data_IF_563053657410
#
_entry.id   IF_563053657410
#
_cell.length_a   1.000
_cell.length_b   1.000
_cell.length_c   1.000
_cell.angle_alpha   90.00
_cell.angle_beta   90.00
_cell.angle_gamma   90.00
#
_symmetry.space_group_name_H-M   'P 1'
#
loop_
_entity.id
_entity.type
_entity.pdbx_description
1 polymer ?
#
# COMPACT_ATOMS: atom_id res chain seq x y z
N UNK A 1 -49.01 44.19 3.13
CA UNK A 1 -47.44 42.91 3.77
C UNK A 1 -48.97 41.30 2.90
N UNK A 2 -49.01 41.12 1.84
CA UNK A 2 -49.12 39.98 1.09
C UNK A 2 -48.63 39.81 -0.25
N UNK A 3 -47.59 40.16 -0.77
CA UNK A 3 -47.52 39.87 -1.98
C UNK A 3 -46.00 39.50 -2.28
N UNK A 4 -45.33 38.62 -1.60
CA UNK A 4 -43.75 37.54 -1.58
C UNK A 4 -44.01 36.58 -1.53
N UNK A 5 -45.07 35.85 -0.86
CA UNK A 5 -45.33 34.50 -0.34
C UNK A 5 -45.72 33.56 -1.46
N UNK A 6 -46.45 33.58 -2.77
CA UNK A 6 -46.51 32.86 -3.11
C UNK A 6 -45.63 32.19 -4.41
N UNK A 7 -44.67 33.12 -4.72
CA UNK A 7 -43.44 31.57 -5.38
C UNK A 7 -42.78 31.37 -5.05
N UNK A 8 -42.50 31.32 -3.50
CA UNK A 8 -41.87 30.20 -2.39
C UNK A 8 -42.83 28.69 -2.43
N UNK A 9 -43.95 28.97 -2.00
CA UNK A 9 -44.73 28.27 -1.77
C UNK A 9 -44.85 27.25 -3.27
N UNK A 10 -44.92 27.66 -4.49
CA UNK A 10 -44.65 27.22 -5.89
C UNK A 10 -43.42 26.16 -5.60
N UNK A 11 -42.32 26.67 -5.48
CA UNK A 11 -41.13 26.21 -5.55
C UNK A 11 -41.07 24.73 -4.48
N UNK A 12 -41.69 24.93 -3.33
CA UNK A 12 -42.14 24.07 -2.42
C UNK A 12 -42.27 22.94 -3.00
N UNK A 13 -43.50 23.02 -3.18
CA UNK A 13 -44.63 22.32 -4.14
C UNK A 13 -43.91 21.28 -4.61
N UNK A 14 -43.36 22.03 -5.93
CA UNK A 14 -42.42 21.14 -7.00
C UNK A 14 -41.22 20.23 -6.33
N UNK A 15 -40.49 21.12 -5.70
CA UNK A 15 -39.70 19.99 -4.65
C UNK A 15 -40.15 18.80 -4.66
N UNK A 16 -41.39 18.75 -3.49
CA UNK A 16 -42.13 18.07 -2.86
C UNK A 16 -42.85 16.83 -4.31
N UNK A 17 -42.92 17.18 -5.32
CA UNK A 17 -43.07 16.32 -6.28
C UNK A 17 -41.72 15.37 -6.65
N UNK A 18 -40.58 16.57 -6.75
CA UNK A 18 -39.63 15.85 -7.17
C UNK A 18 -38.85 14.44 -5.96
N UNK A 19 -38.89 14.98 -4.65
CA UNK A 19 -38.28 13.94 -3.76
C UNK A 19 -39.48 12.58 -4.00
N UNK A 20 -40.89 12.63 -4.17
CA UNK A 20 -42.14 11.88 -4.66
C UNK A 20 -41.83 10.62 -5.56
N UNK A 21 -40.92 11.89 -6.64
CA UNK A 21 -40.45 10.59 -8.01
C UNK A 21 -39.23 10.28 -7.90
N UNK A 22 -38.19 10.84 -7.07
CA UNK A 22 -37.11 9.97 -6.52
C UNK A 22 -36.87 8.62 -5.41
N UNK A 23 -38.32 8.97 -4.32
CA UNK A 23 -38.68 7.83 -3.69
C UNK A 23 -39.47 6.74 -4.50
N UNK A 24 -39.83 7.09 -5.79
CA UNK A 24 -40.48 5.90 -5.96
C UNK A 24 -39.55 5.13 -7.04
N UNK A 25 -38.36 6.01 -7.67
CA UNK A 25 -37.13 5.55 -7.95
C UNK A 25 -36.01 4.76 -7.38
N UNK A 26 -36.18 5.26 -6.54
CA UNK A 26 -35.16 4.22 -5.56
C UNK A 26 -36.09 3.10 -4.90
N UNK A 27 -37.29 3.11 -4.98
CA UNK A 27 -37.96 1.70 -4.25
C UNK A 27 -37.98 0.62 -5.51
N UNK A 28 -38.09 1.01 -7.13
CA UNK A 28 -38.04 0.18 -8.37
C UNK A 28 -36.56 -0.38 -8.41
N UNK A 29 -35.54 0.42 -7.89
CA UNK A 29 -33.82 0.22 -7.93
C UNK A 29 -33.70 -0.73 -7.05
N UNK A 30 -34.20 -0.57 -5.92
CA UNK A 30 -34.30 -1.75 -4.55
C UNK A 30 -34.75 -2.87 -5.02
N UNK A 31 -36.12 -3.05 -5.56
CA UNK A 31 -36.35 -3.98 -6.24
C UNK A 31 -35.95 -5.43 -7.30
N UNK A 32 -34.75 -4.21 -8.05
CA UNK A 32 -34.65 -4.44 -9.03
C UNK A 32 -32.97 -5.02 -8.19
N UNK A 33 -32.45 -4.68 -7.29
CA UNK A 33 -31.30 -5.08 -6.90
C UNK A 33 -31.82 -6.86 -6.49
N UNK A 34 -32.98 -6.76 -5.61
CA UNK A 34 -33.72 -7.31 -4.52
C UNK A 34 -33.72 -9.24 -5.42
N UNK A 35 -34.14 -8.41 -7.19
CA UNK A 35 -34.31 -9.78 -7.80
C UNK A 35 -33.23 -10.28 -8.56
N UNK A 36 -32.05 -9.20 -8.83
CA UNK A 36 -30.39 -10.13 -8.97
C UNK A 36 -30.13 -10.97 -7.55
N UNK A 37 -29.99 -10.12 -6.73
CA UNK A 37 -29.75 -11.14 -5.44
C UNK A 37 -30.60 -12.58 -5.57
N UNK A 38 -31.76 -12.60 -5.74
CA UNK A 38 -32.64 -13.60 -5.48
C UNK A 38 -31.88 -14.64 -6.71
N UNK A 39 -32.21 -14.05 -7.86
CA UNK A 39 -31.31 -15.15 -8.92
C UNK A 39 -29.95 -15.43 -8.70
N UNK A 40 -29.05 -15.13 -7.94
CA UNK A 40 -27.72 -15.65 -7.51
C UNK A 40 -27.73 -17.19 -7.00
N UNK A 41 -28.78 -17.22 -6.02
CA UNK A 41 -29.32 -18.28 -5.02
C UNK A 41 -30.24 -19.27 -5.79
N UNK A 42 -30.32 -19.36 -6.83
CA UNK A 42 -31.18 -20.68 -7.86
C UNK A 42 -30.34 -21.58 -8.41
N UNK A 43 -29.15 -22.33 -8.25
CA UNK A 43 -28.40 -23.15 -8.84
C UNK A 43 -28.82 -24.77 -8.51
N UNK A 44 -29.22 -25.41 -8.73
CA UNK A 44 -29.29 -26.87 -8.92
C UNK A 44 -28.76 -27.74 -9.98
N UNK A 45 -27.36 -28.26 -9.38
CA UNK A 45 -26.85 -29.45 -9.74
C UNK A 45 -26.38 -30.18 -11.16
N UNK A 46 -25.31 -29.95 -10.84
CA UNK A 46 -24.33 -30.78 -12.15
C UNK A 46 -23.11 -30.95 -11.89
N UNK A 47 -22.72 -32.51 -11.37
CA UNK A 47 -21.66 -33.34 -10.97
C UNK A 47 -20.51 -33.21 -11.24
N UNK A 48 -19.52 -32.65 -10.27
CA UNK A 48 -18.08 -33.71 -10.41
C UNK A 48 -17.40 -33.23 -9.07
N UNK A 49 -16.41 -34.43 -9.01
CA UNK A 49 -15.94 -34.52 -7.86
C UNK A 49 -14.77 -33.70 -7.27
N UNK A 50 -14.74 -32.93 -5.62
CA UNK A 50 -13.32 -33.04 -5.16
C UNK A 50 -13.22 -33.05 -3.68
N UNK A 51 -13.08 -33.25 -2.60
CA UNK A 51 -13.14 -33.24 -1.44
C UNK A 51 -12.18 -32.21 -0.57
N UNK A 52 -12.84 -31.23 -0.40
CA UNK A 52 -12.03 -30.60 0.75
C UNK A 52 -13.61 -30.01 1.99
N UNK A 53 -13.43 -30.27 2.91
CA UNK A 53 -13.93 -29.79 3.92
C UNK A 53 -14.07 -28.88 4.10
N UNK A 54 -14.90 -27.53 4.38
CA UNK A 54 -14.77 -26.60 4.72
C UNK A 54 -15.99 -26.37 5.69
N UNK A 55 -16.15 -26.73 6.88
CA UNK A 55 -17.36 -26.51 7.56
C UNK A 55 -17.66 -25.27 7.70
N UNK A 56 -18.79 -24.32 7.08
CA UNK A 56 -19.25 -23.49 7.20
C UNK A 56 -20.23 -23.46 8.34
N UNK A 57 -20.13 -23.39 9.73
CA UNK A 57 -20.71 -22.78 10.28
C UNK A 57 -21.62 -21.43 10.02
N UNK A 58 -22.68 -21.37 9.44
CA UNK A 58 -23.30 -19.96 9.18
C UNK A 58 -23.76 -19.44 10.23
N UNK A 59 -22.84 -18.80 11.27
CA UNK A 59 -23.26 -17.92 12.31
C UNK A 59 -23.96 -16.52 11.15
N UNK A 60 -24.92 -15.88 11.58
CA UNK A 60 -25.67 -14.77 11.04
C UNK A 60 -24.65 -13.74 11.12
N UNK A 61 -24.02 -13.18 9.62
CA UNK A 61 -23.16 -12.78 9.62
C UNK A 61 -22.69 -11.37 10.05
N UNK A 62 -22.24 -11.41 11.15
CA UNK A 62 -21.76 -9.76 11.59
C UNK A 62 -20.78 -9.37 10.47
N UNK A 63 -21.07 -7.98 10.41
CA UNK A 63 -20.27 -7.35 9.08
C UNK A 63 -18.46 -7.72 9.46
N UNK A 64 -17.53 -7.73 8.27
CA UNK A 64 -16.41 -8.20 8.38
C UNK A 64 -15.86 -6.99 9.37
N UNK A 65 -15.01 -7.64 10.24
CA UNK A 65 -14.28 -6.56 11.22
C UNK A 65 -12.42 -6.63 10.72
N UNK A 66 -11.86 -5.56 10.49
CA UNK A 66 -10.43 -5.30 10.14
C UNK A 66 -9.79 -6.53 11.17
N UNK A 67 -8.66 -7.39 10.83
CA UNK A 67 -8.31 -8.61 11.91
C UNK A 67 -6.68 -8.45 11.57
N UNK A 68 -5.58 -8.90 11.79
CA UNK A 68 -4.56 -9.03 12.17
C UNK A 68 -4.08 -10.10 11.28
N UNK A 69 -4.39 -10.94 10.71
CA UNK A 69 -4.29 -11.88 9.82
C UNK A 69 -4.58 -11.15 8.37
N UNK A 70 -5.53 -10.22 8.40
CA UNK A 70 -6.05 -9.44 6.97
C UNK A 70 -4.88 -8.26 6.98
N UNK A 71 -3.81 -7.75 8.19
CA UNK A 71 -2.96 -7.04 7.87
C UNK A 71 -1.64 -7.74 7.29
N UNK A 72 -1.77 -8.91 8.06
CA UNK A 72 -0.86 -9.76 7.49
C UNK A 72 -0.92 -10.24 6.23
N UNK A 73 -1.92 -10.51 5.59
CA UNK A 73 -2.01 -11.07 4.21
C UNK A 73 -2.08 -9.73 3.65
N UNK A 74 -2.13 -8.37 3.92
CA UNK A 74 -2.25 -6.90 2.95
C UNK A 74 -0.06 -6.82 2.84
N UNK A 75 0.17 -6.93 3.82
CA UNK A 75 1.53 -6.81 3.92
C UNK A 75 2.66 -8.02 3.19
N UNK A 76 1.70 -9.08 2.48
CA UNK A 76 2.55 -9.89 1.52
C UNK A 76 2.32 -9.23 0.75
N UNK A 77 1.27 -8.94 0.06
CA UNK A 77 0.80 -8.52 -1.38
C UNK A 77 1.78 -6.88 -1.08
N UNK A 78 2.29 -6.27 -0.49
CA UNK A 78 3.02 -5.26 -0.43
C UNK A 78 4.42 -5.86 -0.47
N UNK A 79 5.02 -6.77 -0.14
CA UNK A 79 5.75 -7.54 -0.25
C UNK A 79 5.75 -8.07 -1.64
N UNK A 80 5.29 -8.63 -2.55
CA UNK A 80 5.06 -8.97 -4.12
C UNK A 80 5.15 -7.70 -4.78
N UNK A 81 4.25 -6.60 -4.20
CA UNK A 81 4.63 -5.58 -5.04
C UNK A 81 5.63 -4.54 -5.01
N UNK A 82 6.30 -4.59 -3.88
CA UNK A 82 7.48 -3.78 -4.07
C UNK A 82 8.65 -4.41 -4.61
N UNK A 83 8.56 -5.99 -4.55
CA UNK A 83 9.58 -7.02 -5.45
C UNK A 83 9.23 -6.63 -6.79
N UNK A 84 8.06 -6.53 -7.55
CA UNK A 84 7.75 -6.19 -8.64
C UNK A 84 8.24 -5.13 -9.76
N UNK A 85 7.96 -4.06 -8.75
CA UNK A 85 8.48 -2.63 -9.08
C UNK A 85 9.87 -2.61 -8.86
N UNK A 86 10.50 -3.44 -7.85
CA UNK A 86 12.10 -3.15 -8.38
C UNK A 86 12.72 -3.70 -8.62
N UNK A 87 11.85 -4.85 -9.46
CA UNK A 87 12.76 -5.44 -10.41
C UNK A 87 12.43 -4.55 -11.60
N UNK A 88 11.67 -4.25 -11.88
CA UNK A 88 10.93 -3.14 -13.23
C UNK A 88 11.89 -2.79 -13.40
N UNK A 89 12.09 -1.51 -12.44
CA UNK A 89 12.98 -0.24 -12.04
C UNK A 89 14.90 -0.74 -12.00
N UNK A 90 14.75 -1.72 -11.41
CA UNK A 90 16.04 -2.11 -12.01
C UNK A 90 16.99 -2.41 -13.13
N UNK A 91 15.34 -2.94 -13.89
CA UNK A 91 15.62 -3.36 -15.44
C UNK A 91 15.80 -2.31 -16.65
N UNK A 92 15.13 -1.31 -16.21
CA UNK A 92 15.11 -0.18 -16.29
C UNK A 92 16.32 0.58 -16.18
N UNK A 93 17.21 0.52 -15.01
CA UNK A 93 18.74 1.03 -15.08
C UNK A 93 19.52 0.69 -15.93
N UNK A 94 19.57 -1.00 -15.95
CA UNK A 94 20.35 -1.75 -16.75
C UNK A 94 20.19 -1.45 -18.02
N UNK A 95 18.90 -1.19 -18.66
CA UNK A 95 18.40 -0.71 -20.20
C UNK A 95 19.32 0.80 -20.69
N UNK A 96 18.99 1.86 -19.32
CA UNK A 96 19.76 2.75 -19.77
C UNK A 96 21.33 2.98 -19.26
N UNK A 97 21.82 1.64 -19.00
CA UNK A 97 23.28 1.30 -18.60
C UNK A 97 23.70 2.33 -17.54
N UNK A 98 22.78 2.38 -16.71
CA UNK A 98 23.37 2.34 -14.88
C UNK A 98 24.33 1.73 -15.05
N UNK A 99 26.10 2.69 -14.05
CA UNK A 99 26.31 1.83 -13.06
C UNK A 99 25.60 1.66 -11.73
N UNK A 100 24.79 0.57 -11.69
CA UNK A 100 24.50 -0.13 -10.45
C UNK A 100 25.12 -0.14 -9.29
N UNK A 101 26.47 -0.06 -9.53
CA UNK A 101 27.26 -0.88 -8.00
C UNK A 101 27.93 0.94 -7.63
N UNK A 102 27.58 1.88 -8.07
CA UNK A 102 27.89 3.61 -7.84
C UNK A 102 26.42 4.04 -7.13
N UNK A 103 25.09 3.39 -8.02
CA UNK A 103 23.89 3.67 -7.61
C UNK A 103 23.39 3.05 -6.10
N UNK A 104 24.13 1.83 -5.42
CA UNK A 104 24.04 1.20 -4.54
C UNK A 104 24.63 1.96 -3.58
N UNK A 105 26.21 2.33 -4.15
CA UNK A 105 27.43 2.77 -2.74
C UNK A 105 26.53 4.39 -2.42
N UNK A 106 25.54 4.73 -3.62
CA UNK A 106 25.05 6.09 -3.56
C UNK A 106 24.04 5.90 -2.24
N UNK A 107 23.06 5.13 -2.75
CA UNK A 107 21.76 4.46 -1.62
C UNK A 107 21.92 4.53 0.04
N UNK A 108 23.65 3.72 -0.21
CA UNK A 108 23.88 3.06 1.34
C UNK A 108 24.68 4.16 1.74
N UNK A 109 25.05 5.00 1.30
CA UNK A 109 25.99 6.41 1.40
C UNK A 109 24.56 7.14 2.14
N UNK A 110 23.94 7.08 1.56
CA UNK A 110 22.28 8.24 1.70
C UNK A 110 21.69 7.70 3.11
N UNK A 111 21.90 5.95 3.61
CA UNK A 111 21.31 5.66 4.83
C UNK A 111 21.94 5.82 5.49
N UNK A 112 23.56 5.48 5.58
CA UNK A 112 24.81 5.66 6.53
C UNK A 112 24.77 7.05 7.20
N UNK A 113 24.13 8.02 6.42
CA UNK A 113 24.46 9.53 7.14
C UNK A 113 23.59 9.92 8.55
N UNK A 114 22.58 9.38 8.39
CA UNK A 114 21.53 8.81 9.33
C UNK A 114 22.14 8.42 10.78
N UNK A 115 23.09 6.93 10.48
CA UNK A 115 23.24 6.12 11.68
C UNK A 115 24.76 6.36 12.29
N UNK A 116 25.12 7.05 13.14
CA UNK A 116 26.09 7.42 14.29
C UNK A 116 26.92 6.30 13.89
N UNK A 117 27.19 5.02 13.31
CA UNK A 117 28.02 3.85 13.91
C UNK A 117 28.45 3.86 12.42
N UNK A 118 30.14 3.77 12.50
CA UNK A 118 30.69 3.49 10.95
C UNK A 118 30.81 1.81 10.82
N UNK A 119 30.37 0.97 10.31
CA UNK A 119 30.68 -0.19 10.35
C UNK A 119 30.98 -0.60 9.10
N UNK A 120 32.21 -1.13 8.72
CA UNK A 120 32.40 -1.07 7.20
C UNK A 120 32.32 -2.49 6.29
N UNK A 121 31.58 -2.41 5.69
CA UNK A 121 30.80 -3.68 5.09
C UNK A 121 31.31 -4.13 4.14
N UNK A 122 32.26 -5.03 4.15
CA UNK A 122 32.58 -6.33 3.45
C UNK A 122 31.59 -6.85 2.62
N UNK A 123 31.65 -6.78 1.04
CA UNK A 123 30.55 -7.46 -0.01
C UNK A 123 31.02 -8.61 -0.38
N UNK A 124 31.01 -10.02 -0.18
CA UNK A 124 31.89 -10.83 -1.05
C UNK A 124 31.16 -10.78 -2.65
N UNK A 125 32.74 -10.40 -3.34
CA UNK A 125 32.24 -10.43 -4.87
C UNK A 125 31.38 -11.53 -5.90
N UNK A 126 30.38 -11.49 -6.07
CA UNK A 126 29.90 -12.17 -7.39
C UNK A 126 29.10 -12.55 -7.63
N UNK A 127 28.10 -13.33 -6.72
CA UNK A 127 26.84 -13.86 -6.53
C UNK A 127 25.90 -13.04 -5.95
N UNK A 128 26.43 -12.66 -4.43
CA UNK A 128 25.89 -11.73 -3.60
C UNK A 128 25.94 -10.54 -4.21
N UNK A 129 26.84 -10.15 -4.69
CA UNK A 129 26.88 -8.26 -5.88
C UNK A 129 24.83 -8.00 -6.35
N UNK A 130 24.57 -9.40 -7.23
CA UNK A 130 23.55 -9.21 -7.72
C UNK A 130 22.36 -8.85 -6.97
N UNK A 131 21.95 -9.67 -6.24
CA UNK A 131 21.18 -9.82 -5.33
C UNK A 131 20.83 -8.45 -3.81
N UNK A 132 22.38 -8.43 -3.53
CA UNK A 132 22.49 -7.31 -3.00
C UNK A 132 21.86 -6.02 -3.79
N UNK A 133 22.06 -5.79 -4.99
CA UNK A 133 21.76 -4.53 -6.00
C UNK A 133 19.92 -4.35 -5.78
N UNK A 134 19.38 -5.23 -6.03
CA UNK A 134 18.44 -5.73 -6.05
C UNK A 134 17.45 -5.17 -4.31
N UNK A 135 18.51 -5.97 -3.55
CA UNK A 135 17.89 -5.80 -2.14
C UNK A 135 17.97 -3.71 -1.91
N UNK A 136 19.34 -3.78 -1.83
CA UNK A 136 19.28 -1.93 -1.80
C UNK A 136 18.86 -1.22 -2.42
N UNK A 137 18.10 -1.45 -3.84
CA UNK A 137 16.96 -0.74 -4.52
C UNK A 137 15.42 -0.67 -3.89
N UNK A 138 15.17 -2.48 -3.13
CA UNK A 138 14.12 -2.78 -2.59
C UNK A 138 13.83 -1.91 -1.67
N UNK A 139 15.10 -1.87 -0.67
CA UNK A 139 15.25 -0.94 0.30
C UNK A 139 14.85 0.72 -0.07
N UNK A 140 15.68 1.30 -0.21
CA UNK A 140 15.38 2.68 -1.54
C UNK A 140 14.00 2.86 -1.27
N UNK A 141 13.40 2.27 -2.48
CA UNK A 141 11.77 2.39 -2.25
C UNK A 141 10.79 1.57 -1.49
N UNK A 142 11.21 1.22 -0.25
CA UNK A 142 10.62 0.74 1.02
C UNK A 142 10.45 2.09 1.77
N UNK A 143 12.07 2.59 1.97
CA UNK A 143 11.91 3.89 2.95
C UNK A 143 11.40 4.62 2.56
N UNK A 144 11.38 5.15 0.57
CA UNK A 144 10.17 6.25 0.32
C UNK A 144 8.89 6.29 0.37
N UNK A 145 8.51 5.15 0.11
CA UNK A 145 7.33 4.64 0.08
C UNK A 145 6.33 4.55 1.67
N UNK A 146 7.26 4.01 2.35
CA UNK A 146 6.55 4.26 4.05
C UNK A 146 6.97 5.18 4.45
N UNK A 147 7.30 6.49 3.69
CA UNK A 147 7.72 7.81 4.56
C UNK A 147 6.08 8.24 5.14
N UNK A 148 5.79 8.55 6.80
CA UNK A 148 4.82 8.82 7.34
C UNK A 148 3.88 8.12 7.30
N UNK A 149 4.24 6.62 7.35
CA UNK A 149 3.22 5.59 7.55
C UNK A 149 2.41 5.96 9.22
N UNK A 150 3.28 6.26 10.21
CA UNK A 150 2.51 6.65 11.19
C UNK A 150 1.66 7.85 11.11
N UNK A 151 1.42 8.63 10.49
CA UNK A 151 0.47 9.36 10.20
C UNK A 151 -0.72 9.17 9.55
N UNK A 152 -1.68 9.34 10.15
CA UNK A 152 -2.73 9.15 9.58
C UNK A 152 -3.29 9.67 7.98
N UNK A 153 -2.69 10.70 7.64
CA UNK A 153 -2.59 10.83 5.78
C UNK A 153 -1.11 11.21 5.55
N UNK A 154 -0.61 10.48 5.88
CA UNK A 154 0.84 10.32 5.42
C UNK A 154 1.52 11.85 5.78
N UNK A 155 1.19 12.53 6.87
CA UNK A 155 1.49 14.17 6.70
C UNK A 155 1.47 14.73 5.21
N UNK A 156 0.06 14.40 4.47
CA UNK A 156 -0.89 15.36 3.84
C UNK A 156 -1.17 16.37 3.59
N UNK A 157 -1.78 16.50 4.78
CA UNK A 157 -2.96 17.82 5.11
C UNK A 157 -3.22 18.12 6.60
N UNK A 158 -2.32 17.19 7.58
CA UNK A 158 -2.60 17.58 9.20
C UNK A 158 -3.05 17.44 9.29
N UNK A 159 -4.31 17.00 9.17
CA UNK A 159 -5.53 16.47 9.58
C UNK A 159 -5.40 15.12 10.86
N UNK A 160 -6.07 15.16 11.97
CA UNK A 160 -5.62 13.82 12.86
C UNK A 160 -8.00 13.77 13.42
N UNK A 161 -8.01 13.07 12.59
CA UNK A 161 -9.90 12.90 12.84
C UNK A 161 -9.56 11.73 13.93
N UNK A 162 -8.55 11.03 13.70
CA UNK A 162 -8.86 10.37 14.32
C UNK A 162 -9.02 10.76 16.23
N UNK A 163 -7.99 11.83 16.24
CA UNK A 163 -8.13 12.45 17.48
C UNK A 163 -9.73 13.05 18.38
N UNK A 164 -10.69 13.04 17.47
CA UNK A 164 -11.67 13.80 17.02
C UNK A 164 -12.81 12.59 17.84
N UNK A 165 -12.87 11.66 16.58
CA UNK A 165 -13.83 10.41 16.51
C UNK A 165 -13.00 9.39 16.45
N UNK A 166 -12.65 8.46 17.60
CA UNK A 166 -11.37 7.14 17.45
C UNK A 166 -12.33 6.04 16.30
N UNK A 167 -13.31 5.61 17.23
CA UNK A 167 -14.27 4.76 17.10
C UNK A 167 -14.68 4.75 15.51
N UNK A 168 -15.34 6.18 15.53
CA UNK A 168 -15.47 6.32 13.69
C UNK A 168 -14.87 6.30 12.67
N UNK A 169 -13.64 6.94 13.48
CA UNK A 169 -12.68 6.96 12.18
C UNK A 169 -11.76 5.46 12.08
N UNK A 170 -11.97 4.66 12.83
CA UNK A 170 -11.65 2.91 12.75
C UNK A 170 -12.13 2.60 11.56
N UNK A 171 -13.85 2.16 12.00
CA UNK A 171 -14.27 2.30 10.85
C UNK A 171 -14.83 2.63 9.49
N UNK A 172 -14.42 3.87 9.67
CA UNK A 172 -13.73 5.03 8.06
C UNK A 172 -13.10 4.39 7.42
N UNK A 173 -11.71 3.81 7.77
CA UNK A 173 -10.50 3.11 7.49
C UNK A 173 -10.91 2.00 6.92
N UNK A 174 -11.74 0.90 7.74
CA UNK A 174 -11.85 -0.18 7.44
C UNK A 174 -12.77 -0.29 6.16
N UNK A 175 -13.73 1.01 5.91
CA UNK A 175 -14.77 0.62 4.80
C UNK A 175 -14.10 1.00 3.64
N UNK A 176 -13.43 2.28 3.65
CA UNK A 176 -12.05 2.83 2.48
C UNK A 176 -11.62 1.59 2.47
N UNK A 177 -11.03 0.68 3.22
CA UNK A 177 -10.10 -0.53 2.50
C UNK A 177 -10.82 -1.29 1.78
N UNK A 178 -12.57 -1.53 2.20
CA UNK A 178 -12.91 -2.54 1.23
C UNK A 178 -13.54 -1.73 0.10
N UNK A 179 -13.72 -0.71 0.18
CA UNK A 179 -13.74 0.50 -1.05
C UNK A 179 -12.83 0.02 -1.72
N UNK A 180 -11.60 0.73 -1.65
CA UNK A 180 -10.07 0.99 -2.45
C UNK A 180 -9.55 -0.76 -3.17
N UNK A 181 -10.12 -1.85 -2.31
CA UNK A 181 -9.61 -3.15 -2.49
C UNK A 181 -10.32 -3.95 -3.57
N UNK A 182 -11.65 -3.26 -3.81
CA UNK A 182 -12.25 -3.75 -4.92
C UNK A 182 -12.24 -2.85 -6.38
N UNK A 183 -11.16 -1.62 -6.30
CA UNK A 183 -11.11 -0.53 -7.34
C UNK A 183 -9.78 -0.96 -8.36
N UNK A 184 -9.95 -0.63 -9.41
CA UNK A 184 -8.76 -0.71 -10.12
C UNK A 184 -8.09 0.71 -10.15
N UNK A 185 -6.79 0.90 -9.42
CA UNK A 185 -6.12 2.07 -9.02
C UNK A 185 -5.89 3.05 -10.49
N UNK A 186 -5.67 2.48 -11.40
CA UNK A 186 -5.60 3.07 -13.17
C UNK A 186 -7.34 3.80 -13.22
N UNK A 187 -8.31 2.86 -13.55
CA UNK A 187 -9.55 3.37 -13.49
C UNK A 187 -9.92 4.66 -12.24
N UNK A 188 -9.81 4.15 -10.91
CA UNK A 188 -9.96 5.33 -10.02
C UNK A 188 -9.75 6.59 -10.25
N UNK A 189 -8.41 6.38 -10.67
CA UNK A 189 -7.35 7.69 -11.04
C UNK A 189 -7.49 8.62 -12.24
N UNK A 190 -8.41 7.74 -13.34
CA UNK A 190 -8.93 7.98 -14.25
C UNK A 190 -10.19 9.44 -14.02
N UNK A 191 -10.83 9.19 -13.29
CA UNK A 191 -12.31 9.61 -13.25
C UNK A 191 -11.82 10.46 -11.56
N UNK A 192 -10.93 10.36 -10.69
CA UNK A 192 -10.97 11.27 -9.70
C UNK A 192 -9.14 11.45 -9.06
N UNK A 193 -8.91 12.15 -10.23
CA UNK A 193 -6.94 12.04 -10.14
C UNK A 193 -6.88 12.90 -8.79
N UNK A 194 -7.40 13.57 -8.36
CA UNK A 194 -7.21 14.68 -7.04
C UNK A 194 -7.75 14.24 -5.92
N UNK A 195 -7.97 12.57 -6.06
CA UNK A 195 -8.60 12.17 -4.16
C UNK A 195 -7.04 11.83 -3.79
N UNK A 196 -7.51 11.78 -2.07
CA UNK A 196 -6.31 11.45 -1.38
C UNK A 196 -5.62 10.63 -1.66
N UNK A 197 -5.64 9.24 -2.19
CA UNK A 197 -4.58 8.32 -2.83
C UNK A 197 -4.03 8.59 -4.09
N UNK A 198 -4.45 9.45 -4.44
CA UNK A 198 -3.86 10.23 -6.12
C UNK A 198 -3.24 11.45 -5.32
N UNK A 199 -3.46 12.42 -4.46
CA UNK A 199 -2.45 12.67 -4.02
C UNK A 199 -1.33 12.26 -3.25
N UNK A 200 -1.34 10.82 -2.59
CA UNK A 200 -0.31 9.98 -1.92
C UNK A 200 0.15 9.54 -3.06
N UNK A 201 -0.29 9.01 -4.21
CA UNK A 201 0.45 8.52 -5.66
C UNK A 201 1.53 9.66 -6.24
N UNK A 202 1.62 11.15 -6.12
CA UNK A 202 2.26 11.82 -6.60
C UNK A 202 3.24 12.17 -5.72
N UNK A 203 2.62 12.58 -4.50
CA UNK A 203 4.00 12.63 -3.53
C UNK A 203 4.60 11.43 -3.65
N UNK A 204 4.81 10.44 -3.88
CA UNK A 204 5.63 9.57 -3.58
C UNK A 204 5.97 8.96 -4.38
N UNK A 205 5.62 9.25 -5.71
CA UNK A 205 6.20 9.08 -7.27
C UNK A 205 7.29 10.01 -7.09
N UNK A 206 7.43 11.11 -7.19
CA UNK A 206 8.11 11.80 -6.76
C UNK A 206 9.20 12.09 -5.66
N UNK A 207 9.05 11.70 -4.74
CA UNK A 207 9.77 10.84 -3.60
C UNK A 207 10.94 10.17 -4.14
N UNK A 208 10.22 8.92 -5.10
CA UNK A 208 10.89 7.96 -5.55
C UNK A 208 11.82 7.99 -6.87
N UNK A 209 11.29 8.22 -7.60
CA UNK A 209 11.72 8.68 -9.33
C UNK A 209 12.12 10.21 -8.93
N UNK A 210 13.36 10.42 -9.09
CA UNK A 210 14.15 11.68 -9.05
C UNK A 210 14.24 12.08 -10.51
N UNK A 211 14.19 13.28 -10.54
CA UNK A 211 14.39 14.17 -12.36
C UNK A 211 15.29 13.16 -13.38
N UNK A 212 16.44 13.03 -12.76
CA UNK A 212 17.71 12.34 -13.01
C UNK A 212 17.35 10.84 -13.86
N UNK A 213 17.08 10.36 -12.72
CA UNK A 213 16.61 8.83 -13.07
C UNK A 213 15.34 9.00 -14.06
N UNK A 214 14.75 9.63 -14.23
CA UNK A 214 13.48 9.67 -15.02
C UNK A 214 13.65 10.13 -16.35
N UNK A 215 14.62 10.88 -16.52
CA UNK A 215 15.30 11.36 -17.68
C UNK A 215 16.28 10.52 -18.02
N UNK A 216 16.75 9.59 -17.50
CA UNK A 216 18.15 8.79 -18.02
C UNK A 216 17.30 7.39 -18.56
N UNK A 217 15.96 6.74 -17.66
CA UNK A 217 15.61 5.81 -17.81
C UNK A 217 14.07 6.04 -19.35
N UNK A 218 13.85 7.42 -19.66
CA UNK A 218 12.41 7.23 -20.16
C UNK A 218 13.06 8.62 -21.14
N UNK A 219 13.92 9.06 -21.51
CA UNK A 219 14.89 10.17 -22.28
C UNK A 219 13.64 11.31 -22.14
N UNK A 220 13.12 11.62 -21.05
CA UNK A 220 12.13 13.09 -20.86
C UNK A 220 11.63 12.77 -19.44
N UNK A 221 11.12 14.10 -19.28
CA UNK A 221 10.10 15.02 -18.09
C UNK A 221 9.03 14.73 -18.06
N UNK A 222 7.90 14.35 -19.03
CA UNK A 222 6.92 14.45 -19.51
C UNK A 222 5.75 13.70 -18.40
N UNK A 223 6.40 12.42 -18.20
CA UNK A 223 5.95 11.39 -16.84
C UNK A 223 5.68 12.30 -15.45
N UNK A 224 6.77 13.07 -15.32
CA UNK A 224 6.79 13.66 -13.94
C UNK A 224 5.88 14.84 -13.86
N UNK A 225 6.09 15.68 -15.75
CA UNK A 225 5.49 16.91 -15.40
C UNK A 225 3.65 16.60 -15.50
N UNK A 226 3.09 15.70 -15.82
CA UNK A 226 1.91 15.36 -15.77
C UNK A 226 1.51 14.68 -14.16
N UNK A 227 2.30 14.48 -13.41
CA UNK A 227 2.16 14.03 -11.88
C UNK A 227 2.29 15.31 -11.18
N UNK A 228 3.14 16.42 -11.61
CA UNK A 228 3.42 17.83 -10.91
C UNK A 228 2.32 18.24 -10.80
N UNK A 229 1.05 18.34 -12.12
CA UNK A 229 -0.05 18.91 -12.56
C UNK A 229 -1.37 18.09 -12.02
N UNK A 230 -0.74 16.92 -11.21
CA UNK A 230 -2.04 16.31 -10.60
C UNK A 230 -2.52 15.41 -11.72
N UNK A 231 -1.87 15.14 -12.32
CA UNK A 231 -2.53 13.92 -13.30
C UNK A 231 -1.64 12.95 -13.34
N UNK A 232 -2.48 11.76 -13.72
CA UNK A 232 -1.95 10.11 -13.57
C UNK A 232 -1.23 9.63 -15.03
N UNK A 233 0.06 9.33 -14.92
CA UNK A 233 0.29 8.77 -16.51
C UNK A 233 0.47 6.98 -16.70
N UNK A 234 0.02 7.09 -17.73
CA UNK A 234 -1.27 5.50 -18.13
C UNK A 234 0.18 4.78 -18.39
N UNK A 235 1.48 4.98 -18.47
CA UNK A 235 2.93 4.22 -18.80
C UNK A 235 2.48 2.88 -17.85
N UNK A 236 3.20 1.76 -18.37
CA UNK A 236 3.21 0.51 -17.83
C UNK A 236 4.07 0.82 -16.85
N UNK A 237 5.37 1.60 -16.65
CA UNK A 237 5.59 1.89 -14.99
C UNK A 237 5.25 2.43 -14.46
N UNK A 238 4.25 3.52 -14.67
CA UNK A 238 3.19 3.66 -13.56
C UNK A 238 1.77 3.49 -12.96
N UNK A 239 1.66 2.55 -13.76
CA UNK A 239 0.45 1.30 -13.22
C UNK A 239 1.54 0.36 -12.44
N UNK A 240 2.52 -0.18 -12.68
CA UNK A 240 3.20 -1.20 -11.58
C UNK A 240 3.43 -0.10 -10.30
N UNK A 241 4.30 1.30 -10.91
CA UNK A 241 4.37 1.70 -9.10
C UNK A 241 2.84 2.01 -8.48
N UNK A 242 1.59 2.66 -9.40
CA UNK A 242 0.20 2.67 -9.11
C UNK A 242 0.20 1.12 -8.17
N UNK A 243 0.72 -0.40 -8.77
CA UNK A 243 -0.17 -1.35 -7.73
C UNK A 243 0.98 -1.56 -6.55
N UNK A 244 1.93 -0.95 -5.98
CA UNK A 244 2.69 -0.61 -5.05
C UNK A 244 1.97 0.11 -4.36
N UNK A 245 1.78 1.56 -4.67
CA UNK A 245 0.95 2.66 -4.22
C UNK A 245 -0.50 2.13 -3.54
N UNK A 246 -1.07 1.29 -4.41
CA UNK A 246 -2.53 0.73 -3.63
C UNK A 246 -1.88 -0.25 -2.90
N UNK A 247 -1.13 -0.94 -2.56
CA UNK A 247 -0.88 -2.10 -1.39
C UNK A 247 -0.44 -1.67 0.02
N UNK A 248 0.06 -0.43 -0.40
CA UNK A 248 0.89 0.56 0.76
C UNK A 248 -0.37 1.50 1.00
N UNK A 249 -1.31 1.90 0.96
CA UNK A 249 -2.23 2.30 1.30
C UNK A 249 -3.60 1.65 1.98
N UNK A 250 -3.60 0.19 1.21
CA UNK A 250 -4.59 -0.70 1.81
C UNK A 250 -3.95 -0.62 3.14
N UNK A 251 -2.79 -1.27 3.38
CA UNK A 251 -2.13 -1.70 4.00
C UNK A 251 -2.27 -0.33 5.40
N UNK A 252 -1.83 0.72 5.07
CA UNK A 252 -2.26 1.94 6.01
C UNK A 252 -3.77 2.04 6.79
N UNK A 253 -4.46 2.20 5.89
CA UNK A 253 -5.61 1.69 5.60
C UNK A 253 -6.56 0.92 7.46
N UNK A 254 -5.68 -0.48 7.04
CA UNK A 254 -6.04 -1.24 7.39
C UNK A 254 -5.19 -1.21 9.04
N UNK A 255 -3.99 -0.36 9.06
CA UNK A 255 -3.19 -0.07 10.04
C UNK A 255 -4.15 0.61 11.31
N UNK A 256 -4.95 1.69 10.51
CA UNK A 256 -5.47 2.57 11.38
C UNK A 256 -7.40 2.79 11.41
N UNK A 257 -7.65 1.06 11.18
CA UNK A 257 -8.90 0.33 11.20
C UNK A 257 -8.62 -0.72 12.68
N UNK A 258 -7.68 -1.04 12.83
CA UNK A 258 -7.22 -1.84 14.00
C UNK A 258 -6.99 -1.14 15.00
N UNK A 259 -7.86 -1.69 16.36
CA UNK A 259 -7.66 -1.20 17.20
C UNK A 259 -7.24 -2.10 18.86
N UNK A 260 -5.94 -2.60 19.37
CA UNK A 260 -5.08 -1.12 19.14
C UNK A 260 -3.83 -1.42 17.33
N UNK A 261 -3.69 0.08 16.85
CA UNK A 261 -3.31 -0.02 16.03
C UNK A 261 -2.25 -0.87 15.67
N UNK A 262 -1.53 -1.28 14.83
CA UNK A 262 -0.28 -2.08 14.72
C UNK A 262 0.99 -1.23 14.57
N UNK A 263 1.90 -1.68 15.76
CA UNK A 263 3.19 -0.33 15.85
C UNK A 263 4.33 -0.69 15.11
N UNK A 264 4.59 -0.06 14.29
CA UNK A 264 5.90 -0.44 13.18
C UNK A 264 6.95 0.19 13.58
N UNK A 265 7.92 -0.52 13.11
CA UNK A 265 9.79 -0.90 13.63
C UNK A 265 10.29 -1.26 12.39
N UNK A 266 11.55 -0.87 12.58
CA UNK A 266 12.41 -0.74 11.61
C UNK A 266 13.96 -1.37 12.31
N UNK A 267 15.15 -2.52 11.34
CA UNK A 267 15.94 -2.69 11.91
C UNK A 267 16.79 -1.74 11.68
N UNK A 268 17.80 -1.60 12.67
CA UNK A 268 19.11 -0.26 12.85
C UNK A 268 20.38 -1.03 11.69
N UNK A 269 20.81 -0.54 11.00
CA UNK A 269 22.05 -1.11 10.59
C UNK A 269 23.21 -1.33 11.26
N UNK A 270 23.51 -2.43 11.33
CA UNK A 270 24.78 -3.01 12.61
C UNK A 270 24.06 -3.56 13.58
N UNK A 271 22.67 -3.54 13.52
CA UNK A 271 21.76 -4.61 14.56
C UNK A 271 22.03 -6.04 14.39
N UNK A 272 22.10 -6.71 16.03
CA UNK A 272 21.94 -8.42 15.88
C UNK A 272 20.83 -8.86 15.39
N UNK A 273 21.13 -9.94 14.48
CA UNK A 273 19.60 -10.12 13.88
C UNK A 273 18.86 -11.14 14.84
N UNK A 274 17.64 -10.85 14.93
CA UNK A 274 16.80 -11.13 15.66
C UNK A 274 15.45 -11.95 15.35
N UNK A 275 15.20 -13.29 14.98
CA UNK A 275 14.68 -14.32 14.06
C UNK A 275 12.97 -14.24 14.99
N UNK A 276 13.09 -13.96 15.84
CA UNK A 276 11.13 -13.02 16.12
C UNK A 276 10.74 -11.83 15.07
N UNK A 277 11.48 -10.91 15.33
CA UNK A 277 11.23 -9.60 14.35
C UNK A 277 11.94 -9.29 13.35
N UNK A 278 13.04 -10.27 13.09
CA UNK A 278 13.47 -10.16 11.47
C UNK A 278 13.78 -11.16 10.65
N UNK A 279 13.36 -11.24 9.31
CA UNK A 279 13.85 -12.12 8.45
C UNK A 279 14.57 -11.35 7.46
N UNK A 280 15.51 -12.53 7.32
CA UNK A 280 16.16 -12.20 6.18
C UNK A 280 15.93 -12.45 4.58
N UNK A 281 16.39 -11.28 3.81
CA UNK A 281 15.66 -11.51 2.09
C UNK A 281 16.86 -12.41 1.25
N UNK A 282 18.20 -12.85 2.34
CA UNK A 282 18.88 -13.71 1.40
C UNK A 282 18.73 -15.05 1.43
N UNK A 283 19.42 -16.00 0.35
CA UNK A 283 19.22 -17.35 0.68
C UNK A 283 20.43 -17.86 1.54
N UNK A 284 19.90 -18.09 3.08
CA UNK A 284 20.53 -19.23 3.96
C UNK A 284 20.57 -20.60 3.71
N UNK A 285 21.66 -20.70 3.61
CA UNK A 285 21.93 -22.12 2.80
C UNK A 285 21.90 -22.97 4.62
N UNK A 286 21.09 -24.00 4.77
CA UNK A 286 20.34 -24.33 5.65
C UNK A 286 19.87 -23.64 6.56
N UNK A 287 19.35 -22.82 6.28
CA UNK A 287 17.81 -22.12 6.91
C UNK A 287 18.02 -21.39 8.57
N UNK A 288 19.55 -21.32 8.96
CA UNK A 288 19.93 -20.76 10.01
C UNK A 288 20.98 -19.91 9.77
N UNK A 289 20.83 -18.84 9.98
CA UNK A 289 21.38 -17.04 10.18
C UNK A 289 22.79 -17.53 10.94
N UNK A 290 23.67 -17.65 9.53
CA UNK A 290 24.98 -17.87 10.39
C UNK A 290 25.40 -17.02 11.36
N UNK A 291 26.40 -17.63 12.41
CA UNK A 291 27.05 -16.54 13.49
C UNK A 291 28.06 -15.49 12.78
N UNK A 292 27.92 -14.45 13.63
CA UNK A 292 28.50 -13.20 13.78
C UNK A 292 27.58 -12.58 12.06
N UNK A 293 26.27 -12.83 12.05
CA UNK A 293 25.97 -11.82 10.91
C UNK A 293 25.18 -10.63 11.77
N UNK A 294 24.90 -9.14 10.99
CA UNK A 294 24.04 -8.03 11.38
C UNK A 294 23.30 -7.80 10.38
N UNK A 295 22.83 -7.05 11.01
CA UNK A 295 22.10 -6.29 9.51
C UNK A 295 22.66 -5.27 8.83
N UNK A 296 22.89 -5.51 7.62
CA UNK A 296 23.69 -4.39 6.51
C UNK A 296 22.59 -3.36 6.21
N UNK A 297 21.65 -3.45 5.72
CA UNK A 297 20.50 -2.44 5.90
C UNK A 297 19.02 -3.22 5.91
N UNK A 298 18.12 -2.38 6.48
CA UNK A 298 16.56 -2.90 6.33
C UNK A 298 16.33 -2.39 5.03
N UNK A 299 15.03 -3.74 4.63
CA UNK A 299 14.39 -3.79 3.21
C UNK A 299 12.99 -3.37 3.46
N UNK A 300 12.55 -4.10 4.56
CA UNK A 300 11.20 -3.29 4.39
C UNK A 300 10.96 -3.29 6.22
N UNK A 301 9.74 -2.20 6.85
CA UNK A 301 9.70 -2.48 8.38
C UNK A 301 8.76 -3.73 8.50
N UNK A 302 9.04 -3.90 10.01
CA UNK A 302 8.04 -5.16 10.54
C UNK A 302 6.93 -3.96 11.29
N UNK A 303 5.96 -4.98 11.61
CA UNK A 303 4.96 -4.21 12.82
C UNK A 303 4.37 -5.14 13.68
N UNK A 304 4.25 -4.90 14.62
CA UNK A 304 4.04 -5.61 16.07
C UNK A 304 2.35 -4.86 16.48
N UNK A 305 1.74 -6.49 16.21
CA UNK A 305 -0.39 -6.25 15.86
C UNK A 305 -1.03 -6.55 17.73
N UNK A 306 -1.99 -5.98 17.73
CA UNK A 306 -2.28 -5.86 19.09
C UNK A 306 -2.39 -7.44 19.92
N UNK A 307 -2.66 -8.41 18.78
CA UNK A 307 -2.96 -9.71 19.80
C UNK A 307 -1.37 -10.06 20.04
N UNK A 308 -0.48 -9.38 19.60
CA UNK A 308 0.81 -9.47 19.96
C UNK A 308 1.65 -10.61 19.21
N UNK A 309 1.21 -10.93 17.69
CA UNK A 309 1.82 -11.82 16.46
C UNK A 309 2.66 -10.08 15.80
N UNK A 310 3.56 -10.80 15.10
CA UNK A 310 4.60 -9.87 14.63
C UNK A 310 4.62 -10.13 13.28
N UNK A 311 4.19 -8.79 12.12
CA UNK A 311 5.30 -9.24 10.97
C UNK A 311 6.67 -8.72 11.13
N UNK A 312 7.42 -9.27 10.44
CA UNK A 312 9.05 -9.17 10.82
C UNK A 312 9.46 -8.39 9.81
N UNK A 313 10.43 -8.03 10.07
CA UNK A 313 10.63 -6.34 9.36
C UNK A 313 11.86 -7.32 8.42
N UNK A 314 12.10 -7.12 7.29
CA UNK A 314 13.12 -7.96 6.19
C UNK A 314 14.31 -7.00 6.50
N UNK A 315 15.14 -8.06 6.47
CA UNK A 315 16.45 -6.93 6.79
C UNK A 315 17.82 -7.94 5.53
N UNK A 316 18.82 -7.27 5.07
CA UNK A 316 19.54 -7.29 3.98
C UNK A 316 21.07 -7.74 5.33
N UNK A 317 21.57 -9.18 5.58
CA UNK A 317 22.38 -9.60 6.22
C UNK A 317 23.82 -9.60 5.89
N UNK A 318 24.72 -9.02 6.54
CA UNK A 318 26.23 -8.90 6.20
C UNK A 318 27.34 -9.87 7.30
N UNK A 319 28.34 -9.63 7.34
CA UNK A 319 29.14 -10.70 8.65
C UNK A 319 29.56 -9.00 9.05
N UNK A 320 29.61 -9.30 10.57
CA UNK A 320 30.36 -8.43 11.36
C UNK A 320 31.91 -8.50 11.35
N UNK A 321 32.22 -7.61 10.06
CA UNK A 321 33.70 -7.26 10.47
C UNK A 321 34.80 -6.17 11.78
#
# INVERSE_FOLDING_TARGET
MKEVVAPYEAAVEDLKREVKVKEVEIENLKEKLNTVTCLSNGGKKGRSLSKRKVSCSQVLGAAPVPTPELFEATMCQVKEASKSFTSLLLSLMREARWDIAAAVRSIEAATAAHDTTAYTTTITPSVIANHHAKYALESYVSRKIFQGFDHETFYMDGSLSSLLNPDQYHRECFTQYRDMKAMDPVELLGILPTCNFGKFCSKKYLAIVHPKMEESLFGDLEQRNQVMAGNHPRSQFYGEFLGLAKAIWLLHLLAFSLDPSPSQFEASRGAEFHPHYMESVGKISGGRVPTGQIVGFPVSPGFKLGNGSVVKARVYLVART
#
